data_IF_739046000681
#
_entry.id   IF_739046000681
#
_cell.length_a   1.000
_cell.length_b   1.000
_cell.length_c   1.000
_cell.angle_alpha   90.00
_cell.angle_beta   90.00
_cell.angle_gamma   90.00
#
_symmetry.space_group_name_H-M   'P 1'
#
loop_
_entity.id
_entity.type
_entity.pdbx_description
1 polymer ?
#
# COMPACT_ATOMS: atom_id res chain seq x y z
N UNK A 1 10.82 51.11 19.10
CA UNK A 1 12.18 51.25 19.16
C UNK A 1 13.01 49.80 20.59
N UNK A 2 13.35 48.64 19.76
CA UNK A 2 14.50 47.64 20.78
C UNK A 2 14.15 46.60 19.82
N UNK A 3 14.92 45.92 19.17
CA UNK A 3 15.02 44.86 18.51
C UNK A 3 15.58 43.51 18.98
N UNK A 4 14.77 42.45 19.38
CA UNK A 4 15.53 41.00 20.09
C UNK A 4 15.92 40.33 18.95
N UNK A 5 17.45 40.28 18.83
CA UNK A 5 17.86 39.21 17.98
C UNK A 5 18.36 38.32 18.87
N UNK A 6 17.64 37.11 18.04
CA UNK A 6 17.68 35.79 18.78
C UNK A 6 18.64 34.83 17.76
N UNK A 7 19.98 35.03 18.40
CA UNK A 7 20.89 34.43 17.67
C UNK A 7 20.88 33.03 17.41
N UNK A 8 20.92 31.66 16.36
CA UNK A 8 21.44 30.89 15.65
C UNK A 8 22.49 29.90 16.46
N UNK A 9 23.08 29.09 17.17
CA UNK A 9 24.25 28.73 16.99
C UNK A 9 23.71 27.19 16.41
N UNK A 10 24.47 26.91 15.41
CA UNK A 10 24.62 25.77 14.75
C UNK A 10 26.35 24.52 15.59
N UNK A 11 25.67 23.69 15.87
CA UNK A 11 26.73 22.82 16.44
C UNK A 11 26.94 21.82 15.30
N UNK A 12 27.86 21.44 14.12
CA UNK A 12 27.91 20.30 13.62
C UNK A 12 28.98 19.66 14.76
N UNK A 13 28.33 18.19 14.13
CA UNK A 13 29.57 17.12 14.55
C UNK A 13 29.36 16.44 13.69
N UNK A 14 31.10 16.22 13.12
CA UNK A 14 30.96 15.48 12.33
C UNK A 14 32.56 14.83 13.13
N UNK A 15 32.24 13.32 13.16
CA UNK A 15 33.31 12.67 13.64
C UNK A 15 33.45 10.99 13.30
N UNK A 16 34.36 10.49 12.48
CA UNK A 16 34.87 9.52 11.95
C UNK A 16 34.80 7.99 12.60
N UNK A 17 34.34 6.90 11.98
CA UNK A 17 34.81 5.62 12.11
C UNK A 17 36.77 5.44 12.69
N UNK A 18 36.55 4.31 13.60
CA UNK A 18 37.80 4.06 13.61
C UNK A 18 38.09 2.33 12.83
N UNK A 19 38.98 2.34 12.06
CA UNK A 19 39.48 0.60 11.28
C UNK A 19 40.15 0.32 12.67
N UNK A 20 41.11 -0.90 13.02
CA UNK A 20 41.92 -1.10 13.68
C UNK A 20 42.21 -2.99 13.22
N UNK A 21 42.66 -2.99 12.00
CA UNK A 21 43.74 -4.32 12.01
C UNK A 21 44.92 -4.44 13.14
N UNK A 22 45.13 -5.61 13.67
CA UNK A 22 46.00 -6.19 14.06
C UNK A 22 45.92 -7.87 14.28
N UNK A 23 46.78 -8.52 14.18
CA UNK A 23 47.92 -8.76 13.93
C UNK A 23 48.31 -10.66 13.88
N UNK A 24 48.99 -11.11 13.08
CA UNK A 24 49.43 -12.80 13.07
C UNK A 24 50.21 -12.82 13.72
N UNK A 25 50.52 -14.02 14.56
CA UNK A 25 51.81 -14.36 15.61
C UNK A 25 51.33 -15.83 15.60
N UNK A 26 52.48 -16.68 14.98
CA UNK A 26 52.84 -18.20 14.44
C UNK A 26 53.28 -19.25 16.00
N UNK A 27 53.00 -19.98 16.04
CA UNK A 27 53.59 -20.82 16.66
C UNK A 27 53.53 -22.76 16.54
N UNK A 28 54.42 -22.94 15.76
CA UNK A 28 54.66 -23.90 15.29
C UNK A 28 55.17 -24.88 17.04
N UNK A 29 55.03 -26.15 17.52
CA UNK A 29 55.01 -27.87 16.58
C UNK A 29 54.70 -28.23 18.11
N UNK A 30 54.16 -29.55 17.90
CA UNK A 30 54.62 -30.98 17.49
C UNK A 30 53.39 -31.88 18.08
N UNK A 31 53.84 -33.05 17.48
CA UNK A 31 52.60 -34.30 16.95
C UNK A 31 52.04 -34.85 18.39
N UNK A 32 51.05 -35.60 18.22
CA UNK A 32 50.69 -36.95 18.00
C UNK A 32 49.61 -37.48 18.09
N UNK A 33 50.13 -39.12 16.82
CA UNK A 33 49.60 -39.50 15.92
C UNK A 33 48.13 -40.46 16.87
N UNK A 34 47.37 -40.74 16.49
CA UNK A 34 46.11 -41.81 16.48
C UNK A 34 45.15 -42.05 15.59
N UNK A 35 45.43 -42.66 14.47
CA UNK A 35 44.15 -42.99 13.58
C UNK A 35 43.27 -43.49 14.09
N UNK A 36 41.84 -43.31 13.83
CA UNK A 36 40.50 -44.15 13.85
C UNK A 36 39.65 -43.41 12.86
N UNK A 37 39.16 -44.32 11.57
CA UNK A 37 38.29 -43.76 10.33
C UNK A 37 37.04 -43.89 11.18
N UNK A 38 36.49 -42.71 10.75
CA UNK A 38 34.85 -42.70 11.09
C UNK A 38 34.39 -41.56 8.98
N UNK A 39 34.47 -42.26 7.87
CA UNK A 39 33.93 -41.44 7.18
C UNK A 39 32.82 -41.14 7.16
N UNK A 40 31.96 -40.31 7.79
CA UNK A 40 30.35 -39.83 7.65
C UNK A 40 30.51 -39.40 6.27
N UNK A 41 29.50 -39.96 5.67
CA UNK A 41 29.16 -39.76 4.45
C UNK A 41 27.99 -38.48 4.41
N UNK A 42 28.75 -37.41 3.65
CA UNK A 42 27.73 -36.16 3.73
C UNK A 42 26.74 -36.69 3.14
N UNK A 43 25.74 -36.40 4.42
CA UNK A 43 24.44 -36.87 4.21
C UNK A 43 23.82 -35.76 3.29
N UNK A 44 23.12 -35.83 2.01
CA UNK A 44 22.52 -34.78 1.40
C UNK A 44 21.51 -33.86 2.09
N UNK A 45 21.95 -32.57 2.77
CA UNK A 45 21.20 -31.75 3.08
C UNK A 45 19.84 -31.72 2.38
N UNK A 46 18.88 -32.12 3.28
CA UNK A 46 17.60 -32.10 3.36
C UNK A 46 16.79 -30.34 2.94
N UNK A 47 16.96 -30.19 1.56
CA UNK A 47 16.59 -28.68 1.08
C UNK A 47 14.82 -29.27 1.46
N UNK A 48 14.57 -28.65 2.79
CA UNK A 48 13.36 -28.32 3.21
C UNK A 48 12.89 -27.34 1.91
N UNK A 49 12.20 -27.56 0.98
CA UNK A 49 11.38 -26.59 0.15
C UNK A 49 10.24 -25.91 1.02
N UNK A 50 10.45 -24.97 1.27
CA UNK A 50 9.38 -24.06 2.06
C UNK A 50 8.35 -24.34 1.10
N UNK A 51 7.77 -25.29 1.57
CA UNK A 51 6.48 -26.01 0.70
C UNK A 51 5.27 -24.74 0.71
N UNK A 52 4.99 -23.60 1.61
CA UNK A 52 4.19 -22.72 2.08
C UNK A 52 4.39 -21.48 0.85
N UNK A 53 3.34 -21.88 0.09
CA UNK A 53 3.25 -21.20 -1.49
C UNK A 53 2.82 -19.42 -0.75
N UNK A 54 3.61 -18.55 -0.57
CA UNK A 54 3.26 -17.17 0.03
C UNK A 54 2.19 -16.63 -1.19
N UNK A 55 1.61 -15.74 -0.78
CA UNK A 55 0.43 -15.01 -1.43
C UNK A 55 0.94 -13.79 -2.03
N UNK A 56 0.66 -13.76 -3.25
CA UNK A 56 1.50 -12.21 -3.96
C UNK A 56 0.40 -11.21 -3.73
N UNK A 57 0.92 -10.19 -2.76
CA UNK A 57 -0.18 -8.97 -2.78
C UNK A 57 -0.64 -8.30 -4.26
N UNK A 58 -1.81 -8.10 -4.63
CA UNK A 58 -2.35 -7.33 -5.62
C UNK A 58 -2.36 -5.81 -4.97
N UNK A 59 -1.78 -5.12 -6.33
CA UNK A 59 -1.54 -3.69 -6.01
C UNK A 59 -1.68 -2.90 -7.52
N UNK A 60 -1.29 -1.02 -7.74
CA UNK A 60 -1.28 -0.66 -8.27
C UNK A 60 0.20 -0.50 -9.08
N UNK A 61 0.75 -0.25 -10.64
CA UNK A 61 1.74 -0.08 -11.40
C UNK A 61 2.35 1.84 -10.71
N UNK A 62 1.19 1.83 -9.66
CA UNK A 62 1.90 3.89 -9.36
C UNK A 62 3.39 3.38 -8.50
N UNK A 63 3.86 4.43 -9.26
CA UNK A 63 5.04 4.54 -8.38
C UNK A 63 5.42 5.52 -6.75
N UNK A 64 6.24 5.18 -6.19
CA UNK A 64 6.35 6.40 -4.72
C UNK A 64 6.84 7.77 -5.18
N UNK A 65 7.15 8.01 -6.43
CA UNK A 65 7.47 9.34 -7.00
C UNK A 65 6.03 9.49 -7.67
N UNK A 66 5.16 9.22 -7.77
CA UNK A 66 3.93 9.70 -8.32
C UNK A 66 3.03 9.93 -6.88
N UNK A 67 3.05 9.15 -5.94
CA UNK A 67 2.68 9.49 -4.63
C UNK A 67 3.16 10.42 -3.82
N UNK A 68 4.39 11.27 -3.95
CA UNK A 68 5.09 11.99 -3.33
C UNK A 68 4.79 13.42 -4.49
N UNK A 69 3.83 13.44 -4.03
CA UNK A 69 3.04 15.38 -4.69
C UNK A 69 3.73 16.05 -4.25
N UNK A 70 5.15 16.20 -5.44
CA UNK A 70 6.24 17.35 -5.91
C UNK A 70 5.84 18.11 -6.83
N UNK A 71 4.49 18.04 -6.90
CA UNK A 71 3.55 19.27 -8.24
C UNK A 71 3.06 20.16 -7.48
N UNK A 72 2.94 20.49 -6.03
CA UNK A 72 2.00 21.40 -5.44
C UNK A 72 2.44 22.15 -4.62
N UNK A 73 4.00 21.96 -4.25
CA UNK A 73 4.82 22.75 -2.83
C UNK A 73 3.79 22.67 -1.94
N UNK A 74 2.36 21.98 -1.71
CA UNK A 74 1.67 21.20 -0.83
C UNK A 74 2.27 20.63 0.04
N UNK A 75 3.62 20.35 1.31
CA UNK A 75 3.48 19.72 1.95
C UNK A 75 3.05 18.39 2.69
N UNK A 76 1.57 18.86 2.52
CA UNK A 76 0.42 18.35 3.30
C UNK A 76 -0.46 17.40 2.56
N UNK A 77 -0.04 17.26 1.04
CA UNK A 77 -1.25 15.67 0.67
C UNK A 77 -2.52 16.67 0.46
N UNK A 78 -2.99 17.93 1.00
CA UNK A 78 -4.16 17.96 1.82
C UNK A 78 -5.02 18.74 0.36
N UNK A 79 -5.71 18.02 -0.12
CA UNK A 79 -6.99 19.06 -1.59
C UNK A 79 -8.19 19.38 -0.37
N UNK A 80 -8.77 20.54 -1.00
CA UNK A 80 -10.14 20.88 -0.04
C UNK A 80 -11.01 21.24 -1.29
N UNK A 81 -12.29 21.24 -1.12
CA UNK A 81 -13.74 21.18 -1.64
C UNK A 81 -14.61 21.51 -0.92
N UNK A 82 -14.68 22.57 -0.93
CA UNK A 82 -16.10 23.33 0.18
C UNK A 82 -15.04 23.95 1.51
N UNK A 83 -15.86 23.36 2.74
CA UNK A 83 -15.49 23.19 3.87
C UNK A 83 -14.74 21.85 4.40
N UNK A 84 -14.29 20.69 2.97
CA UNK A 84 -14.20 19.42 3.81
C UNK A 84 -12.94 19.24 2.69
N UNK A 85 -11.83 19.09 3.62
CA UNK A 85 -10.78 18.10 2.95
C UNK A 85 -10.60 16.78 2.87
N UNK A 86 -9.48 16.55 2.37
CA UNK A 86 -8.50 14.92 2.12
C UNK A 86 -7.46 15.54 2.62
N UNK A 87 -7.03 14.22 3.51
CA UNK A 87 -5.73 14.49 4.35
C UNK A 87 -4.86 12.85 4.02
N UNK A 88 -3.62 13.01 3.50
CA UNK A 88 -2.93 12.02 3.72
C UNK A 88 -3.20 11.24 2.47
N UNK A 89 -4.01 11.58 1.36
CA UNK A 89 -4.60 11.05 0.36
C UNK A 89 -4.05 11.81 -1.10
N UNK A 90 -3.81 10.80 -1.75
CA UNK A 90 -3.33 11.03 -3.26
C UNK A 90 -4.73 10.51 -3.95
N UNK A 91 -4.98 11.67 -5.04
CA UNK A 91 -6.27 11.25 -5.72
C UNK A 91 -5.61 11.57 -7.28
N UNK A 92 -5.58 10.17 -8.27
CA UNK A 92 -5.66 10.13 -9.17
C UNK A 92 -6.82 10.02 -10.30
N UNK A 93 -6.51 10.50 -11.32
CA UNK A 93 -8.58 10.58 -12.16
C UNK A 93 -7.73 10.46 -13.59
N UNK A 94 -8.80 9.55 -14.60
CA UNK A 94 -8.73 9.48 -16.20
C UNK A 94 -9.96 9.57 -16.77
N UNK A 95 -9.88 11.20 -17.29
CA UNK A 95 -10.96 11.47 -18.37
C UNK A 95 -11.86 10.56 -19.38
N UNK A 96 -10.94 9.78 -20.18
CA UNK A 96 -11.37 8.95 -21.08
C UNK A 96 -12.12 7.83 -20.31
N UNK A 97 -11.16 6.92 -19.67
CA UNK A 97 -11.95 5.96 -18.60
C UNK A 97 -12.90 6.65 -17.89
N UNK A 98 -13.10 7.44 -17.75
CA UNK A 98 -13.98 8.26 -16.17
C UNK A 98 -13.82 6.78 -15.11
N UNK A 99 -13.00 7.01 -14.57
CA UNK A 99 -12.48 6.58 -13.51
C UNK A 99 -11.00 7.22 -12.43
N UNK A 100 -11.30 7.11 -11.17
CA UNK A 100 -10.90 7.51 -9.98
C UNK A 100 -9.80 6.31 -9.65
N UNK A 101 -8.81 6.80 -9.05
CA UNK A 101 -8.02 5.98 -7.79
C UNK A 101 -7.99 6.76 -6.79
N UNK A 102 -7.54 6.21 -5.54
CA UNK A 102 -7.55 7.26 -4.44
C UNK A 102 -6.73 6.43 -3.23
N UNK A 103 -5.50 6.71 -3.13
CA UNK A 103 -4.57 5.79 -2.20
C UNK A 103 -4.39 6.81 -0.65
N UNK A 104 -5.20 5.95 0.07
CA UNK A 104 -5.04 6.12 1.48
C UNK A 104 -3.75 5.90 1.95
N UNK A 105 -2.50 7.33 2.21
CA UNK A 105 -1.05 7.08 2.96
C UNK A 105 -1.49 6.92 4.45
N UNK A 106 0.05 5.74 5.03
CA UNK A 106 -0.04 6.38 6.22
C UNK A 106 1.53 7.02 6.44
N UNK A 107 2.13 7.27 7.43
CA UNK A 107 2.78 7.87 7.97
C UNK A 107 4.26 8.01 7.31
N UNK A 108 4.52 6.51 6.47
CA UNK A 108 5.95 6.32 5.73
C UNK A 108 5.54 5.88 4.56
N UNK A 109 4.21 6.51 4.42
CA UNK A 109 4.35 6.61 2.29
C UNK A 109 3.37 4.93 2.29
N UNK A 110 3.66 4.24 3.36
CA UNK A 110 2.75 2.84 2.84
C UNK A 110 1.08 2.93 2.57
N UNK A 111 0.54 2.36 1.52
CA UNK A 111 -0.35 2.22 1.18
C UNK A 111 -1.59 1.26 2.16
N UNK A 112 -2.48 2.45 2.50
CA UNK A 112 -2.76 1.13 3.55
C UNK A 112 -4.55 0.66 2.92
N UNK A 113 -4.86 1.89 2.45
CA UNK A 113 -5.96 1.96 1.48
C UNK A 113 -6.33 2.35 0.32
N UNK A 114 -6.09 1.58 -0.94
CA UNK A 114 -7.24 2.07 -2.19
C UNK A 114 -8.07 2.24 -2.30
N UNK A 115 -8.83 2.53 -3.38
CA UNK A 115 -10.11 2.80 -3.58
C UNK A 115 -9.75 2.73 -5.50
N UNK A 116 -10.83 2.24 -6.04
CA UNK A 116 -10.73 2.29 -7.68
C UNK A 116 -12.44 1.95 -7.81
N UNK A 117 -12.78 3.32 -8.55
CA UNK A 117 -13.97 3.40 -8.98
C UNK A 117 -14.23 4.21 -10.29
N UNK A 118 -15.85 4.49 -10.73
CA UNK A 118 -15.88 5.15 -11.89
C UNK A 118 -16.69 6.73 -11.23
N UNK A 119 -16.12 7.50 -11.72
CA UNK A 119 -16.74 8.87 -11.52
C UNK A 119 -18.47 9.09 -11.97
N UNK A 120 -18.80 8.44 -12.80
CA UNK A 120 -20.08 8.65 -13.14
C UNK A 120 -20.97 7.48 -12.07
N UNK A 121 -20.41 6.52 -10.79
CA UNK A 121 -20.91 5.56 -10.41
C UNK A 121 -20.60 5.66 -8.56
N UNK A 122 -20.39 6.89 -8.56
CA UNK A 122 -20.03 7.03 -6.82
C UNK A 122 -21.16 6.66 -6.55
N UNK A 123 -21.15 5.87 -5.07
CA UNK A 123 -22.26 5.55 -4.33
C UNK A 123 -22.02 6.06 -3.13
N UNK A 124 -22.73 6.66 -2.32
CA UNK A 124 -23.54 7.31 -0.71
C UNK A 124 -22.06 6.05 -0.31
N UNK A 125 -22.23 5.12 -0.44
CA UNK A 125 -21.51 3.94 0.32
C UNK A 125 -19.77 3.75 -0.12
N UNK A 126 -19.96 4.52 -1.09
CA UNK A 126 -18.16 4.55 -1.18
C UNK A 126 -17.69 5.83 -0.68
N UNK A 127 -18.30 7.10 -0.58
CA UNK A 127 -18.59 8.26 -0.16
C UNK A 127 -17.99 8.26 1.61
N UNK A 128 -19.04 7.20 2.05
CA UNK A 128 -18.86 7.31 3.40
C UNK A 128 -17.77 7.09 3.60
N UNK A 129 -17.06 5.65 3.37
CA UNK A 129 -15.75 4.90 3.26
C UNK A 129 -14.61 5.78 3.31
N UNK A 130 -14.37 6.99 2.59
CA UNK A 130 -13.83 7.61 2.03
C UNK A 130 -13.46 8.52 3.20
N UNK A 131 -12.40 8.34 3.86
CA UNK A 131 -12.47 9.37 5.19
C UNK A 131 -12.11 11.05 4.74
N UNK A 132 -12.67 12.13 5.24
CA UNK A 132 -12.60 13.11 5.06
C UNK A 132 -12.88 14.00 5.83
N UNK A 133 -12.56 15.13 5.57
CA UNK A 133 -12.79 16.11 7.73
C UNK A 133 -13.17 17.37 7.12
N UNK A 134 -13.56 18.05 7.89
CA UNK A 134 -14.15 19.69 8.34
C UNK A 134 -13.48 19.96 9.98
N UNK A 135 -12.81 20.67 9.63
CA UNK A 135 -12.34 21.68 11.12
C UNK A 135 -11.26 20.44 11.95
N UNK A 136 -10.90 19.24 11.39
CA UNK A 136 -10.18 18.38 12.21
C UNK A 136 -11.10 17.61 12.56
N UNK A 137 -12.13 17.41 12.46
CA UNK A 137 -13.57 16.07 12.42
C UNK A 137 -14.08 15.54 11.36
N UNK A 138 -13.91 14.01 12.16
CA UNK A 138 -14.71 13.23 10.57
C UNK A 138 -15.84 14.07 9.40
N UNK A 139 -16.06 14.49 8.61
CA UNK A 139 -17.13 14.71 8.23
C UNK A 139 -18.05 14.24 8.02
N UNK A 140 -19.42 14.67 7.63
CA UNK A 140 -20.89 13.82 7.88
C UNK A 140 -20.85 13.78 6.25
N UNK A 141 -21.73 12.21 6.28
CA UNK A 141 -21.95 12.09 4.87
C UNK A 141 -22.68 13.12 3.82
N UNK A 142 -23.62 13.99 4.53
CA UNK A 142 -24.10 14.91 3.89
C UNK A 142 -22.94 16.33 3.48
N UNK A 143 -22.41 16.60 4.12
CA UNK A 143 -21.03 17.14 3.47
C UNK A 143 -20.21 16.55 2.67
N UNK A 144 -19.81 15.30 2.82
CA UNK A 144 -19.08 14.53 1.76
C UNK A 144 -19.93 14.38 0.63
N UNK A 145 -21.01 14.58 0.61
CA UNK A 145 -22.13 13.90 -0.67
C UNK A 145 -21.95 15.58 -1.40
N UNK A 146 -22.34 16.45 -0.64
CA UNK A 146 -22.75 17.75 -1.43
C UNK A 146 -21.10 18.49 -2.26
N UNK A 147 -19.57 18.00 -1.60
CA UNK A 147 -18.32 18.59 -1.67
C UNK A 147 -17.63 17.49 -2.76
N UNK A 148 -17.91 15.96 -2.48
CA UNK A 148 -17.29 15.16 -3.35
C UNK A 148 -16.51 14.92 -4.58
N UNK A 149 -17.31 15.94 -5.53
CA UNK A 149 -16.85 16.22 -6.61
C UNK A 149 -16.02 17.01 -6.96
N UNK A 150 -15.38 18.09 -5.96
CA UNK A 150 -14.31 18.62 -5.95
C UNK A 150 -13.09 17.96 -6.12
N UNK A 151 -12.99 17.20 -5.14
CA UNK A 151 -12.15 16.29 -4.87
C UNK A 151 -11.79 15.67 -6.27
N UNK A 152 -12.75 14.96 -7.32
CA UNK A 152 -12.86 14.92 -8.45
C UNK A 152 -12.11 15.55 -9.47
N UNK A 153 -12.36 16.56 -9.37
CA UNK A 153 -11.97 17.68 -10.48
C UNK A 153 -10.35 18.37 -10.23
N UNK A 154 -10.09 17.99 -8.68
CA UNK A 154 -8.83 18.53 -8.31
C UNK A 154 -7.77 17.36 -8.45
N UNK A 155 -8.09 15.87 -8.49
CA UNK A 155 -7.81 14.96 -8.96
C UNK A 155 -6.32 15.26 -10.02
N UNK A 156 -5.41 14.10 -9.81
CA UNK A 156 -4.32 14.45 -10.81
C UNK A 156 -4.72 13.70 -11.96
N UNK A 157 -4.94 13.91 -12.89
CA UNK A 157 -4.37 13.46 -14.19
C UNK A 157 -3.39 12.40 -14.46
N UNK A 158 -3.47 10.94 -14.78
CA UNK A 158 -2.83 10.00 -15.20
C UNK A 158 -2.97 9.18 -16.11
N UNK A 159 -2.05 8.40 -16.96
CA UNK A 159 -2.37 7.66 -18.14
C UNK A 159 -3.16 6.37 -17.85
N UNK A 160 -3.87 5.38 -18.61
CA UNK A 160 -5.09 4.85 -18.41
C UNK A 160 -4.28 3.57 -18.46
N UNK A 161 -2.89 3.79 -18.23
CA UNK A 161 -1.61 2.06 -18.22
C UNK A 161 -1.88 1.84 -16.59
N UNK A 162 -2.04 2.94 -15.63
CA UNK A 162 -1.93 3.09 -14.04
C UNK A 162 -3.32 2.46 -13.44
N UNK A 163 -4.89 2.34 -14.22
CA UNK A 163 -5.81 1.84 -13.99
C UNK A 163 -6.04 0.42 -14.58
N UNK A 164 -5.03 -0.40 -13.81
CA UNK A 164 -4.97 -1.36 -13.65
C UNK A 164 -4.51 -2.05 -12.64
N UNK A 165 -4.45 -3.50 -12.00
CA UNK A 165 -3.54 -3.53 -10.72
C UNK A 165 -2.58 -4.93 -11.16
N UNK A 166 -1.42 -4.96 -10.41
CA UNK A 166 -0.56 -5.76 -10.96
C UNK A 166 -1.17 -7.48 -11.50
N UNK A 167 -2.03 -7.69 -10.33
CA UNK A 167 -2.80 -9.04 -11.24
C UNK A 167 -3.47 -8.45 -12.44
N UNK A 168 -3.48 -7.40 -12.81
CA UNK A 168 -4.23 -7.23 -14.13
C UNK A 168 -5.58 -6.66 -14.27
N UNK A 169 -6.18 -6.61 -13.07
CA UNK A 169 -7.89 -6.16 -12.86
C UNK A 169 -7.83 -4.83 -13.42
N UNK A 170 -8.78 -4.85 -13.96
CA UNK A 170 -9.45 -3.52 -14.65
C UNK A 170 -11.17 -3.13 -14.01
N UNK A 171 -11.68 -2.02 -13.92
CA UNK A 171 -13.28 -1.87 -14.02
C UNK A 171 -13.76 -2.38 -15.43
N UNK A 172 -14.89 -3.16 -15.10
CA UNK A 172 -15.56 -3.95 -16.61
C UNK A 172 -15.22 -5.72 -16.49
N UNK A 173 -14.11 -5.92 -16.08
CA UNK A 173 -13.88 -6.96 -15.79
C UNK A 173 -14.64 -8.16 -15.05
N UNK A 174 -14.69 -9.27 -15.64
CA UNK A 174 -15.74 -10.48 -15.06
C UNK A 174 -15.31 -10.71 -13.52
N UNK A 175 -16.71 -11.18 -12.99
CA UNK A 175 -16.63 -12.30 -11.55
C UNK A 175 -15.63 -13.55 -12.02
N UNK A 176 -16.08 -14.04 -13.36
CA UNK A 176 -14.72 -15.46 -12.88
C UNK A 176 -13.60 -15.49 -13.03
N UNK A 177 -12.82 -14.15 -13.34
CA UNK A 177 -11.60 -13.21 -13.72
C UNK A 177 -10.94 -13.52 -12.27
N UNK A 178 -11.94 -12.86 -11.58
CA UNK A 178 -11.76 -12.75 -9.72
C UNK A 178 -11.32 -14.07 -9.07
N UNK A 179 -12.48 -14.67 -9.36
CA UNK A 179 -12.65 -16.09 -8.80
C UNK A 179 -11.10 -17.06 -9.37
N UNK A 180 -10.97 -16.71 -10.24
CA UNK A 180 -9.41 -17.64 -10.61
C UNK A 180 -8.23 -16.79 -10.47
N UNK A 181 -8.21 -15.57 -10.09
CA UNK A 181 -7.16 -14.93 -9.62
C UNK A 181 -6.81 -14.95 -7.74
N UNK A 182 -8.17 -15.12 -7.55
CA UNK A 182 -7.81 -15.38 -5.81
C UNK A 182 -8.56 -16.28 -5.07
N UNK A 183 -9.24 -17.44 -6.26
CA UNK A 183 -9.78 -18.36 -5.56
C UNK A 183 -11.60 -18.04 -5.21
N UNK A 184 -11.89 -18.87 -4.16
CA UNK A 184 -13.26 -18.36 -3.44
C UNK A 184 -13.31 -17.25 -2.54
N UNK A 185 -14.39 -16.20 -2.73
CA UNK A 185 -14.32 -15.46 -2.06
C UNK A 185 -14.72 -15.99 -0.55
N UNK A 186 -14.09 -15.35 0.91
CA UNK A 186 -14.36 -15.28 2.12
C UNK A 186 -15.42 -14.93 2.31
N UNK A 187 -16.07 -13.72 2.22
CA UNK A 187 -17.41 -13.65 2.21
C UNK A 187 -18.06 -12.69 0.90
N UNK A 188 -19.54 -13.07 0.48
CA UNK A 188 -20.25 -12.54 -0.07
C UNK A 188 -21.51 -11.76 0.37
N UNK A 189 -21.87 -10.98 -0.49
CA UNK A 189 -23.08 -10.12 -0.04
C UNK A 189 -24.35 -9.30 -1.21
N UNK A 190 -24.72 -9.38 -1.20
CA UNK A 190 -26.05 -8.77 -2.40
C UNK A 190 -26.77 -7.33 -1.83
N UNK A 191 -26.83 -6.55 -2.37
CA UNK A 191 -27.12 -4.98 -1.99
C UNK A 191 -27.75 -4.61 -3.67
N UNK A 192 -29.06 -4.28 -3.36
CA UNK A 192 -29.49 -3.42 -4.60
C UNK A 192 -28.86 -3.73 -5.71
N UNK A 193 -28.61 -5.07 -6.28
CA UNK A 193 -28.35 -5.54 -7.56
C UNK A 193 -26.49 -5.21 -7.81
N UNK A 194 -26.02 -5.43 -6.81
CA UNK A 194 -24.25 -4.96 -6.39
C UNK A 194 -24.43 -6.19 -5.69
N UNK A 195 -23.37 -7.21 -6.23
CA UNK A 195 -22.78 -8.29 -5.49
C UNK A 195 -21.60 -7.79 -5.09
N UNK A 196 -21.07 -7.83 -4.05
CA UNK A 196 -20.05 -7.62 -3.00
C UNK A 196 -18.95 -9.07 -2.92
N UNK A 197 -17.71 -9.07 -3.07
CA UNK A 197 -17.12 -10.49 -3.00
C UNK A 197 -15.47 -9.69 -2.28
N UNK A 198 -15.61 -10.64 -0.98
CA UNK A 198 -14.18 -10.12 -0.09
C UNK A 198 -13.40 -11.29 0.02
N UNK A 199 -11.84 -11.19 0.12
CA UNK A 199 -11.00 -12.34 0.28
C UNK A 199 -9.98 -11.96 1.02
N UNK A 200 -10.27 -12.08 2.58
CA UNK A 200 -9.16 -11.71 3.39
C UNK A 200 -7.83 -13.05 3.52
N UNK A 201 -6.97 -12.50 3.07
CA UNK A 201 -5.21 -12.89 3.10
C UNK A 201 -4.45 -12.81 4.57
N UNK A 202 -5.00 -13.45 5.19
CA UNK A 202 -4.16 -13.44 6.47
C UNK A 202 -2.60 -14.28 6.46
N UNK A 203 -1.48 -14.01 6.48
CA UNK A 203 -0.03 -14.29 6.45
C UNK A 203 -0.02 -14.71 8.17
N UNK A 204 -0.08 -16.07 8.80
CA UNK A 204 0.29 -16.95 10.09
C UNK A 204 1.58 -16.78 9.78
N UNK A 205 2.74 -17.25 10.78
CA UNK A 205 3.16 -15.90 11.49
C UNK A 205 4.70 -16.33 11.24
N UNK A 206 5.52 -15.47 10.92
CA UNK A 206 7.02 -15.00 11.21
C UNK A 206 7.51 -13.94 11.56
N UNK A 207 7.38 -13.17 12.42
CA UNK A 207 7.56 -11.45 12.79
C UNK A 207 7.51 -10.68 12.10
N UNK A 208 6.76 -10.43 10.85
CA UNK A 208 6.30 -9.52 10.35
C UNK A 208 5.06 -9.98 9.28
N UNK A 209 3.52 -10.13 9.93
CA UNK A 209 2.43 -10.85 9.43
C UNK A 209 1.84 -9.45 8.96
N UNK A 210 1.61 -9.24 7.77
CA UNK A 210 0.93 -8.19 6.96
C UNK A 210 -0.38 -9.02 6.50
N UNK A 211 -1.43 -8.77 6.82
CA UNK A 211 -2.79 -8.68 6.23
C UNK A 211 -3.29 -7.88 4.48
N UNK A 212 -3.61 -8.80 3.74
CA UNK A 212 -3.88 -7.80 2.82
C UNK A 212 -5.73 -8.71 2.09
N UNK A 213 -6.54 -7.66 2.22
CA UNK A 213 -7.92 -7.66 1.98
C UNK A 213 -8.40 -6.99 0.85
N UNK A 214 -8.86 -7.97 -0.06
CA UNK A 214 -9.76 -7.25 -1.40
C UNK A 214 -11.22 -7.59 -1.22
N UNK A 215 -11.73 -6.22 -1.89
CA UNK A 215 -13.36 -5.71 -2.06
C UNK A 215 -13.30 -5.76 -3.48
N UNK A 216 -14.21 -6.41 -4.02
CA UNK A 216 -14.38 -6.34 -4.96
C UNK A 216 -15.85 -6.03 -4.93
N UNK A 217 -16.59 -4.63 -6.14
CA UNK A 217 -18.16 -4.72 -6.38
C UNK A 217 -18.27 -5.24 -7.87
N UNK A 218 -19.27 -6.06 -8.26
CA UNK A 218 -19.96 -6.39 -9.26
C UNK A 218 -21.75 -6.11 -9.35
N UNK A 219 -21.31 -5.08 -10.47
CA UNK A 219 -23.06 -5.05 -11.08
C UNK A 219 -23.28 -5.72 -12.48
N UNK A 220 -24.09 -6.53 -12.46
CA UNK A 220 -24.77 -7.12 -13.89
C UNK A 220 -23.11 -7.90 -13.60
N UNK A 221 -22.28 -8.35 -13.11
CA UNK A 221 -21.32 -9.30 -13.36
C UNK A 221 -20.15 -8.92 -13.47
N UNK A 222 -20.17 -7.33 -13.86
CA UNK A 222 -19.13 -6.54 -14.26
C UNK A 222 -17.89 -5.40 -12.85
N UNK A 223 -16.86 -5.51 -12.84
CA UNK A 223 -16.63 -5.13 -11.74
C UNK A 223 -16.61 -3.28 -11.62
N UNK A 224 -17.30 -2.65 -10.96
CA UNK A 224 -17.21 -1.39 -11.15
C UNK A 224 -16.86 -0.80 -9.76
N UNK A 225 -16.22 -1.42 -8.69
CA UNK A 225 -15.41 -1.44 -7.98
C UNK A 225 -14.36 -2.08 -7.44
N UNK A 226 -12.94 -1.61 -7.39
CA UNK A 226 -11.94 -2.15 -5.95
C UNK A 226 -11.73 -1.48 -5.11
N UNK A 227 -11.75 -2.26 -3.85
CA UNK A 227 -11.06 -1.69 -2.60
C UNK A 227 -9.72 -2.48 -2.55
N UNK A 228 -8.35 -2.05 -2.13
CA UNK A 228 -7.34 -3.26 -1.64
C UNK A 228 -6.90 -2.64 -0.28
N UNK A 229 -6.96 -3.31 0.73
CA UNK A 229 -6.27 -2.62 2.42
C UNK A 229 -5.14 -3.86 2.58
N UNK A 230 -4.67 -3.13 2.68
CA UNK A 230 -2.82 -3.77 2.95
C UNK A 230 -2.57 -3.27 4.85
N UNK A 231 -3.27 -4.07 5.35
CA UNK A 231 -3.11 -4.17 7.17
C UNK A 231 -1.39 -4.08 7.41
N UNK A 232 -0.98 -2.70 8.33
CA UNK A 232 0.16 -2.45 9.08
C UNK A 232 0.09 -3.33 10.10
N UNK A 233 1.65 -4.31 10.76
CA UNK A 233 1.67 -4.76 12.19
C UNK A 233 1.42 -3.92 13.35
#
# INVERSE_FOLDING_TARGET
MFPAIFLIVFLSCNLSAPKTTNKAENAKKEAFSADTALKSKPQPATVISDTVKRFVVDDYPITNVMLDDKTSGNPTRKIQSGSIYSDEKVWFTNDTLNQTIVFELYTDHYRGITYHFYNNDVTADLIDRIELYENGEPATIKQKLKNFNGFLSQATRIDSRYFATNKGFRLGDTKQKATKTYGNPHKKSMHNGVEKLEWDFVNIPLVHSFGHHIVMYFKKGRLIRLILYNDVP
#
